data_IF_134542236183
#
_entry.id   IF_134542236183
#
_cell.length_a   1.000
_cell.length_b   1.000
_cell.length_c   1.000
_cell.angle_alpha   90.00
_cell.angle_beta   90.00
_cell.angle_gamma   90.00
#
_symmetry.space_group_name_H-M   'P 1'
#
loop_
_entity.id
_entity.type
_entity.pdbx_description
1 polymer ?
#
# COMPACT_ATOMS: atom_id res chain seq x y z
N UNK A 1 30.92 51.56 26.03
CA UNK A 1 30.43 50.82 24.53
C UNK A 1 30.08 49.61 24.09
N UNK A 2 28.95 49.29 24.39
CA UNK A 2 29.22 47.46 24.40
C UNK A 2 28.68 47.04 22.60
N UNK A 3 30.07 46.98 21.75
CA UNK A 3 29.80 46.21 20.65
C UNK A 3 28.97 44.89 20.90
N UNK A 4 27.99 45.29 19.97
CA UNK A 4 26.33 44.38 19.85
C UNK A 4 27.41 43.96 18.54
N UNK A 5 27.85 42.64 18.64
CA UNK A 5 27.89 41.80 17.24
C UNK A 5 26.83 41.01 16.62
N UNK A 6 25.91 41.57 15.12
CA UNK A 6 24.77 40.96 14.86
C UNK A 6 25.25 39.19 14.40
N UNK A 7 24.77 38.28 15.17
CA UNK A 7 24.97 37.71 14.93
C UNK A 7 24.47 36.66 13.44
N UNK A 8 25.98 36.16 13.02
CA UNK A 8 25.30 35.34 11.68
C UNK A 8 24.23 35.14 11.09
N UNK A 9 23.34 34.77 10.28
CA UNK A 9 22.18 33.65 9.76
C UNK A 9 22.61 32.56 9.95
N UNK A 10 21.43 31.77 10.60
CA UNK A 10 21.95 29.94 11.26
C UNK A 10 21.40 29.29 10.14
N UNK A 11 22.19 29.51 8.41
CA UNK A 11 21.99 28.79 8.14
C UNK A 11 22.07 26.96 7.73
N UNK A 12 22.37 26.56 9.11
CA UNK A 12 22.29 25.26 9.56
C UNK A 12 20.66 24.89 9.73
N UNK A 13 19.73 25.76 10.17
CA UNK A 13 18.52 25.54 10.16
C UNK A 13 17.33 26.00 9.01
N UNK A 14 18.05 27.28 7.99
CA UNK A 14 17.47 27.66 7.13
C UNK A 14 17.94 26.38 6.20
N UNK A 15 18.69 25.95 5.74
CA UNK A 15 18.59 24.91 4.32
C UNK A 15 17.86 23.84 4.85
N UNK A 16 18.02 22.63 6.08
CA UNK A 16 17.32 22.04 6.25
C UNK A 16 15.47 22.29 5.85
N UNK A 17 15.33 23.83 6.85
CA UNK A 17 13.55 23.68 6.64
C UNK A 17 13.19 24.06 5.10
N UNK A 18 14.24 24.74 4.21
CA UNK A 18 14.18 24.90 3.01
C UNK A 18 13.85 23.59 2.22
N UNK A 19 14.76 22.97 2.49
CA UNK A 19 14.73 21.56 1.46
C UNK A 19 13.05 20.67 1.62
N UNK A 20 13.32 20.66 3.17
CA UNK A 20 11.97 20.15 3.55
C UNK A 20 10.54 21.09 2.33
N UNK A 21 10.67 22.20 2.69
CA UNK A 21 9.69 23.43 2.49
C UNK A 21 9.21 23.38 0.60
N UNK A 22 10.55 22.64 0.59
CA UNK A 22 10.87 22.58 -1.76
C UNK A 22 10.57 21.11 -1.98
N UNK A 23 10.62 20.65 -0.75
CA UNK A 23 10.36 18.65 -1.46
C UNK A 23 8.61 18.34 -1.15
N UNK A 24 8.21 19.06 0.09
CA UNK A 24 6.64 18.89 0.35
C UNK A 24 5.82 19.07 -0.96
N UNK A 25 5.85 20.30 -1.36
CA UNK A 25 5.40 20.99 -2.86
C UNK A 25 4.94 20.19 -3.57
N UNK A 26 6.16 19.74 -4.11
CA UNK A 26 7.09 19.25 -5.56
C UNK A 26 6.46 17.61 -5.08
N UNK A 27 6.28 16.60 -4.10
CA UNK A 27 5.61 15.21 -3.87
C UNK A 27 3.94 15.62 -3.45
N UNK A 28 3.38 16.87 -3.74
CA UNK A 28 2.43 16.75 -3.85
C UNK A 28 2.07 17.20 -5.26
N UNK A 29 2.34 17.84 -5.56
CA UNK A 29 2.36 18.28 -6.97
C UNK A 29 2.07 17.49 -8.19
N UNK A 30 3.31 16.26 -7.87
CA UNK A 30 3.73 15.22 -8.73
C UNK A 30 2.77 13.91 -8.71
N UNK A 31 2.22 14.00 -7.28
CA UNK A 31 1.98 12.70 -6.47
C UNK A 31 0.36 12.91 -6.06
N UNK A 32 -0.83 14.18 -6.56
CA UNK A 32 -1.54 14.42 -5.60
C UNK A 32 -2.56 13.25 -5.88
N UNK A 33 -2.63 12.94 -6.83
CA UNK A 33 -3.87 12.11 -7.11
C UNK A 33 -3.75 10.86 -6.70
N UNK A 34 -3.26 9.58 -6.44
CA UNK A 34 -2.77 8.58 -5.47
C UNK A 34 -2.65 8.85 -4.22
N UNK A 35 -1.93 10.22 -3.34
CA UNK A 35 -2.10 10.66 -2.58
C UNK A 35 -3.68 10.71 -2.13
N UNK A 36 -4.32 11.26 -2.54
CA UNK A 36 -5.69 11.79 -2.04
C UNK A 36 -6.41 10.53 -1.81
N UNK A 37 -6.09 9.76 -3.08
CA UNK A 37 -7.39 8.59 -3.00
C UNK A 37 -6.43 7.48 -1.84
N UNK A 38 -5.39 7.67 -1.74
CA UNK A 38 -4.85 6.57 -0.33
C UNK A 38 -5.69 6.96 1.23
N UNK A 39 -4.97 5.58 1.50
CA UNK A 39 -5.27 6.87 3.07
C UNK A 39 -4.91 7.64 3.82
N UNK A 40 -5.57 8.68 4.40
CA UNK A 40 -5.13 9.87 4.60
C UNK A 40 -3.97 9.73 5.80
N UNK A 41 -2.70 9.29 5.99
CA UNK A 41 -1.79 9.27 6.84
C UNK A 41 -0.79 9.81 6.21
N UNK A 42 -0.42 9.85 5.28
CA UNK A 42 0.52 10.17 4.18
C UNK A 42 0.43 11.73 3.65
N UNK A 43 -1.17 12.01 3.19
CA UNK A 43 -1.39 13.49 3.09
C UNK A 43 -0.80 14.32 4.50
N UNK A 44 -1.66 13.74 5.56
CA UNK A 44 -1.54 14.44 7.15
C UNK A 44 0.02 14.77 7.55
N UNK A 45 0.73 13.86 7.17
CA UNK A 45 2.18 13.13 7.83
C UNK A 45 3.05 14.75 6.45
N UNK A 46 2.49 14.84 5.36
CA UNK A 46 3.16 15.99 4.28
C UNK A 46 2.80 17.15 5.31
N UNK A 47 1.53 17.49 5.25
CA UNK A 47 1.08 18.48 5.83
C UNK A 47 1.46 19.11 6.86
N UNK A 48 1.45 18.22 7.97
CA UNK A 48 2.42 18.87 9.10
C UNK A 48 3.61 19.16 8.94
N UNK A 49 4.47 18.16 7.99
CA UNK A 49 6.12 18.25 7.93
C UNK A 49 6.22 19.75 7.61
N UNK A 50 5.34 20.15 6.03
CA UNK A 50 5.43 21.53 5.35
C UNK A 50 5.21 22.08 6.39
N UNK A 51 4.00 22.14 7.18
CA UNK A 51 3.79 23.45 7.82
C UNK A 51 4.53 23.59 9.10
N UNK A 52 5.44 22.86 9.78
CA UNK A 52 6.72 22.93 10.54
C UNK A 52 7.77 23.38 9.92
N UNK A 53 7.87 23.11 8.90
CA UNK A 53 8.82 23.76 8.34
C UNK A 53 8.71 25.45 7.47
N UNK A 54 7.48 25.67 7.27
CA UNK A 54 7.64 26.44 7.01
C UNK A 54 7.30 27.70 8.30
N UNK A 55 7.18 27.08 9.49
CA UNK A 55 7.13 27.74 10.49
C UNK A 55 8.60 28.17 10.95
N UNK A 56 9.39 26.98 10.98
CA UNK A 56 10.35 27.20 11.26
C UNK A 56 11.25 28.31 10.39
N UNK A 57 11.47 28.57 9.09
CA UNK A 57 11.81 29.35 7.98
C UNK A 57 11.32 30.92 8.90
N UNK A 58 10.11 31.04 8.82
CA UNK A 58 9.21 32.29 9.11
C UNK A 58 10.27 33.05 10.94
N UNK A 59 10.30 31.64 11.33
CA UNK A 59 10.68 32.27 12.75
C UNK A 59 12.22 32.15 12.65
N UNK A 60 12.76 31.49 11.76
CA UNK A 60 14.74 31.82 11.01
C UNK A 60 14.97 32.84 10.62
N UNK A 61 13.49 33.80 9.92
CA UNK A 61 13.73 35.07 9.49
C UNK A 61 13.76 35.95 9.87
N UNK A 62 12.17 36.04 11.28
CA UNK A 62 12.24 36.87 12.60
C UNK A 62 13.49 36.89 13.27
N UNK A 63 14.22 35.98 13.62
CA UNK A 63 15.30 35.64 14.33
C UNK A 63 16.69 35.88 14.21
N UNK A 64 16.66 36.96 12.35
CA UNK A 64 18.23 37.08 11.39
C UNK A 64 18.46 38.45 12.22
N UNK A 65 17.01 39.59 12.45
CA UNK A 65 17.07 40.88 13.29
C UNK A 65 17.67 41.13 14.36
N UNK A 66 17.56 40.13 15.64
CA UNK A 66 17.35 40.47 17.12
C UNK A 66 18.75 40.03 17.69
N UNK A 67 19.12 41.07 18.00
CA UNK A 67 20.47 41.16 18.83
C UNK A 67 19.73 40.24 20.38
N UNK A 68 21.00 39.44 20.26
CA UNK A 68 21.13 38.41 21.46
C UNK A 68 22.13 38.94 22.86
N UNK A 69 22.07 38.58 23.60
CA UNK A 69 22.89 37.77 24.92
C UNK A 69 24.26 37.51 24.72
N UNK A 70 25.17 37.47 24.85
CA UNK A 70 26.57 36.28 24.93
C UNK A 70 25.89 35.41 25.49
N UNK A 71 25.92 34.27 24.85
CA UNK A 71 25.72 32.97 25.44
C UNK A 71 27.10 32.22 25.25
N UNK A 72 27.09 32.06 27.06
CA UNK A 72 28.36 30.92 27.28
C UNK A 72 28.77 30.27 25.75
N UNK A 73 30.02 29.64 25.89
CA UNK A 73 30.89 28.99 24.10
C UNK A 73 30.12 27.71 24.87
N UNK A 74 29.56 27.76 23.71
CA UNK A 74 29.40 25.42 23.91
C UNK A 74 30.20 25.26 23.01
N UNK A 75 30.80 23.98 23.56
CA UNK A 75 32.04 23.72 22.86
C UNK A 75 31.90 23.29 21.30
N UNK A 76 32.80 23.21 20.29
CA UNK A 76 32.31 23.54 18.81
C UNK A 76 32.77 22.12 18.47
N UNK A 77 32.78 20.75 19.06
CA UNK A 77 32.26 19.94 18.79
C UNK A 77 30.62 19.34 18.89
N UNK A 78 30.25 20.21 20.12
CA UNK A 78 28.49 20.21 20.47
C UNK A 78 27.72 20.42 19.06
N UNK A 79 28.43 22.08 18.50
CA UNK A 79 27.75 23.06 18.07
C UNK A 79 27.99 22.07 16.46
N UNK A 80 29.16 21.65 16.05
CA UNK A 80 29.24 20.82 14.68
C UNK A 80 28.38 19.04 14.23
N UNK A 81 28.54 19.22 15.89
CA UNK A 81 27.98 17.76 15.74
C UNK A 81 25.83 17.85 15.38
N UNK A 82 25.61 18.52 16.06
CA UNK A 82 24.13 19.11 16.28
C UNK A 82 23.86 19.44 14.87
N UNK A 83 24.64 19.99 13.98
CA UNK A 83 24.74 20.87 12.88
C UNK A 83 24.57 19.12 11.79
N UNK A 84 25.22 18.54 11.58
CA UNK A 84 25.76 17.55 10.97
C UNK A 84 24.29 16.27 11.52
N UNK A 85 23.65 16.48 12.66
CA UNK A 85 22.62 15.49 12.72
C UNK A 85 21.42 16.23 11.92
N UNK A 86 21.12 17.34 11.92
CA UNK A 86 20.14 18.47 11.59
C UNK A 86 20.24 18.05 10.15
N UNK A 87 21.25 18.26 9.33
CA UNK A 87 21.60 17.67 7.92
C UNK A 87 20.83 16.47 7.77
N UNK A 88 22.00 15.19 8.13
CA UNK A 88 21.21 14.26 8.17
C UNK A 88 19.78 13.37 8.57
N UNK A 89 19.66 14.19 9.69
CA UNK A 89 18.11 14.43 9.50
C UNK A 89 17.16 14.60 8.40
N UNK A 90 17.54 15.20 8.28
CA UNK A 90 16.57 16.18 7.13
C UNK A 90 17.05 15.24 5.97
N UNK A 91 17.83 14.81 5.58
CA UNK A 91 17.93 13.62 4.40
C UNK A 91 17.42 12.84 4.46
N UNK A 92 17.19 12.00 5.57
CA UNK A 92 16.59 10.88 5.83
C UNK A 92 14.92 11.35 6.16
N UNK A 93 14.71 12.26 6.14
CA UNK A 93 13.04 12.43 6.10
C UNK A 93 12.89 12.96 5.31
N UNK A 94 13.37 13.65 4.17
CA UNK A 94 13.23 13.87 2.75
C UNK A 94 12.98 12.58 1.74
N UNK A 95 14.17 11.86 1.99
CA UNK A 95 14.31 10.28 1.53
C UNK A 95 12.87 9.79 1.94
N UNK A 96 13.00 9.75 3.29
CA UNK A 96 11.69 8.77 4.19
C UNK A 96 10.38 9.47 2.60
N UNK A 97 10.37 10.54 2.95
CA UNK A 97 8.85 11.26 2.21
C UNK A 97 8.60 10.56 0.71
N UNK A 98 9.74 11.11 0.02
CA UNK A 98 9.74 10.24 -1.23
C UNK A 98 9.92 9.04 -1.69
N UNK A 99 10.55 8.66 -0.67
CA UNK A 99 9.84 6.55 -0.91
C UNK A 99 8.90 6.25 -0.36
N UNK A 100 8.36 6.99 -0.09
CA UNK A 100 6.73 6.72 0.55
C UNK A 100 5.77 7.09 -0.12
N UNK A 101 6.14 7.58 -1.71
CA UNK A 101 5.27 7.78 -2.97
C UNK A 101 4.26 7.03 -3.69
N UNK A 102 3.17 7.09 -3.87
CA UNK A 102 2.76 5.90 -4.44
C UNK A 102 2.85 5.64 -5.57
N UNK A 103 2.41 4.47 -6.30
CA UNK A 103 2.90 4.20 -7.40
C UNK A 103 1.33 4.54 -7.68
N UNK A 104 1.31 5.43 -8.88
CA UNK A 104 -0.06 6.10 -9.32
C UNK A 104 -0.90 4.74 -10.29
N UNK A 105 -2.45 4.65 -9.83
CA UNK A 105 -3.07 3.89 -10.86
C UNK A 105 -3.05 4.68 -12.29
N UNK A 106 -3.22 3.80 -13.39
CA UNK A 106 -3.62 3.82 -14.64
C UNK A 106 -5.16 4.60 -14.42
N UNK A 107 -4.95 5.43 -15.73
CA UNK A 107 -5.84 6.19 -15.87
C UNK A 107 -7.58 5.31 -16.31
N UNK A 108 -7.03 4.12 -16.79
CA UNK A 108 -8.46 2.94 -16.97
C UNK A 108 -8.43 2.30 -15.46
N UNK A 109 -7.72 2.67 -14.60
CA UNK A 109 -7.90 1.80 -13.14
C UNK A 109 -9.10 3.33 -12.56
N UNK A 110 -8.48 4.13 -12.75
CA UNK A 110 -9.49 5.81 -12.48
C UNK A 110 -10.29 5.68 -13.27
N UNK A 111 -10.55 4.95 -14.05
CA UNK A 111 -11.92 5.47 -14.76
C UNK A 111 -12.91 4.26 -14.13
N UNK A 112 -12.19 2.97 -13.92
CA UNK A 112 -12.97 2.06 -13.31
C UNK A 112 -13.73 2.10 -12.19
N UNK A 113 -13.04 3.35 -10.97
CA UNK A 113 -14.21 4.06 -10.01
C UNK A 113 -14.95 4.36 -10.18
N UNK A 114 -15.55 4.77 -11.52
CA UNK A 114 -16.79 5.21 -11.71
C UNK A 114 -17.81 4.20 -11.64
N UNK A 115 -17.98 2.95 -11.39
CA UNK A 115 -18.60 1.55 -11.71
C UNK A 115 -18.93 1.17 -12.71
N UNK A 116 -19.84 0.88 -13.15
CA UNK A 116 -20.37 0.09 -14.09
C UNK A 116 -21.97 -0.45 -14.05
N UNK A 117 -22.91 -0.84 -15.10
CA UNK A 117 -23.90 -1.60 -14.53
C UNK A 117 -23.85 -2.76 -13.38
N UNK A 118 -22.74 -3.42 -13.64
CA UNK A 118 -22.90 -4.30 -12.95
C UNK A 118 -22.55 -4.37 -11.74
N UNK A 119 -21.56 -3.25 -11.09
CA UNK A 119 -20.72 -3.15 -9.96
C UNK A 119 -21.15 -1.92 -9.38
N UNK A 120 -21.53 -1.53 -8.23
CA UNK A 120 -21.06 0.02 -7.80
C UNK A 120 -19.84 -0.11 -7.04
N UNK A 121 -19.58 0.69 -7.43
CA UNK A 121 -18.39 1.52 -6.52
C UNK A 121 -18.13 2.09 -5.07
N UNK A 122 -18.32 2.20 -4.40
CA UNK A 122 -17.51 2.97 -3.04
C UNK A 122 -16.90 3.12 -2.50
N UNK A 123 -16.32 4.52 -2.51
CA UNK A 123 -14.85 4.97 -2.09
C UNK A 123 -15.39 5.60 -0.76
N UNK A 124 -14.29 5.36 -0.13
CA UNK A 124 -13.76 5.75 1.55
C UNK A 124 -12.39 6.07 1.51
N UNK A 125 -12.28 6.71 3.11
CA UNK A 125 -10.88 6.73 3.60
C UNK A 125 -9.90 5.68 4.19
N UNK A 126 -10.74 4.57 3.97
CA UNK A 126 -9.76 3.32 4.62
C UNK A 126 -10.24 2.10 3.71
N UNK A 127 -11.03 1.94 2.79
CA UNK A 127 -11.32 1.12 1.45
C UNK A 127 -12.08 1.25 0.72
N UNK A 128 -11.94 1.04 -0.35
CA UNK A 128 -12.87 0.53 -1.90
C UNK A 128 -13.78 -0.45 -1.68
N UNK A 129 -15.01 -0.63 -1.60
CA UNK A 129 -16.21 -1.37 -2.15
C UNK A 129 -16.19 -1.24 -3.37
N UNK A 130 -16.25 -2.83 -4.14
CA UNK A 130 -16.84 -2.83 -5.26
C UNK A 130 -18.22 -3.68 -4.87
N UNK A 131 -19.24 -3.60 -5.31
CA UNK A 131 -20.48 -4.15 -4.60
C UNK A 131 -20.98 -4.86 -5.98
N UNK A 132 -21.72 -6.00 -6.22
CA UNK A 132 -22.87 -6.05 -7.36
C UNK A 132 -24.26 -5.04 -7.06
N UNK A 133 -24.13 -5.11 -8.50
CA UNK A 133 -25.86 -4.54 -8.23
C UNK A 133 -27.08 -5.37 -8.52
N UNK A 134 -27.00 -7.05 -8.60
CA UNK A 134 -28.17 -8.17 -8.88
C UNK A 134 -27.87 -8.62 -7.46
N UNK A 135 -27.33 -10.08 -7.84
CA UNK A 135 -27.46 -11.20 -6.43
C UNK A 135 -25.99 -10.34 -6.34
N UNK A 136 -26.43 -10.69 -4.95
CA UNK A 136 -24.76 -10.83 -3.97
C UNK A 136 -24.35 -12.25 -3.41
N UNK A 137 -23.46 -12.84 -3.51
CA UNK A 137 -23.20 -14.02 -3.12
C UNK A 137 -22.87 -14.04 -1.37
N UNK A 138 -23.02 -14.92 -0.67
CA UNK A 138 -22.87 -14.80 0.95
C UNK A 138 -21.50 -14.64 1.23
N UNK A 139 -20.71 -15.14 -0.08
CA UNK A 139 -18.97 -15.22 0.03
C UNK A 139 -18.31 -13.99 -0.53
N UNK A 140 -17.54 -13.01 0.34
CA UNK A 140 -16.86 -11.87 -0.10
C UNK A 140 -15.05 -12.43 0.12
N UNK A 141 -14.49 -11.11 -0.71
CA UNK A 141 -13.18 -11.16 -0.85
C UNK A 141 -12.68 -9.79 -0.40
N UNK A 142 -12.10 -9.90 1.01
CA UNK A 142 -10.96 -8.99 1.36
C UNK A 142 -9.26 -8.66 0.94
N UNK A 143 -9.34 -7.42 0.17
CA UNK A 143 -8.35 -7.93 -0.69
C UNK A 143 -7.22 -6.65 -0.37
N UNK A 144 -5.75 -6.62 0.28
CA UNK A 144 -4.68 -5.95 0.50
C UNK A 144 -3.96 -6.06 -0.80
N UNK A 145 -3.56 -4.25 -0.92
CA UNK A 145 -2.66 -3.98 -2.01
C UNK A 145 -1.34 -4.13 -1.98
N UNK A 146 -0.35 -4.22 -3.01
CA UNK A 146 0.80 -4.31 -2.94
C UNK A 146 1.57 -3.23 -2.12
N UNK A 147 2.45 -3.23 -1.66
CA UNK A 147 3.85 -1.87 -1.09
C UNK A 147 3.66 -0.78 -2.03
N UNK A 148 2.91 0.44 -1.32
CA UNK A 148 2.46 1.56 -1.79
C UNK A 148 2.48 1.51 -3.56
N UNK A 149 1.80 0.77 -3.68
CA UNK A 149 0.86 0.52 -4.79
C UNK A 149 -0.94 1.47 -4.16
N UNK A 150 -1.37 2.07 -5.71
CA UNK A 150 -2.72 2.94 -5.37
C UNK A 150 -3.77 2.03 -5.37
N UNK A 151 -4.48 1.89 -4.51
CA UNK A 151 -5.85 1.02 -4.08
C UNK A 151 -6.58 0.64 -5.60
N UNK A 152 -6.82 2.00 -6.09
CA UNK A 152 -7.45 1.72 -7.18
C UNK A 152 -6.66 1.31 -8.37
N UNK A 153 -5.67 0.77 -8.35
CA UNK A 153 -5.13 0.17 -9.28
C UNK A 153 -5.60 -1.37 -9.48
N UNK A 154 -6.24 -1.36 -8.55
CA UNK A 154 -6.61 -3.18 -8.53
C UNK A 154 -8.29 -3.24 -9.03
N UNK A 155 -9.04 -2.08 -9.09
CA UNK A 155 -10.39 -1.98 -9.18
C UNK A 155 -10.97 -2.99 -10.62
N UNK A 156 -10.15 -2.37 -11.69
CA UNK A 156 -10.07 -2.88 -13.36
C UNK A 156 -10.18 -4.91 -12.73
N UNK A 157 -9.16 -5.22 -12.21
CA UNK A 157 -9.04 -6.73 -12.21
C UNK A 157 -10.11 -7.24 -10.78
N UNK A 158 -10.18 -6.37 -10.28
CA UNK A 158 -10.88 -7.09 -9.17
C UNK A 158 -12.64 -6.91 -9.62
N UNK A 159 -13.05 -6.09 -10.48
CA UNK A 159 -14.36 -5.93 -11.10
C UNK A 159 -15.21 -6.96 -11.57
N UNK A 160 -14.60 -7.79 -12.08
CA UNK A 160 -15.20 -9.22 -12.57
C UNK A 160 -15.63 -10.14 -11.63
N UNK A 161 -14.80 -10.03 -10.48
CA UNK A 161 -15.12 -10.75 -9.50
C UNK A 161 -16.49 -10.15 -8.55
N UNK A 162 -16.65 -9.11 -8.63
CA UNK A 162 -17.99 -8.17 -7.88
C UNK A 162 -18.95 -8.69 -8.86
N UNK A 163 -18.71 -8.77 -10.43
CA UNK A 163 -19.97 -8.43 -11.45
C UNK A 163 -20.17 -9.59 -11.19
N UNK A 164 -19.96 -11.18 -11.41
CA UNK A 164 -19.71 -12.23 -11.22
C UNK A 164 -20.54 -12.69 -9.45
N UNK A 165 -20.95 -11.39 -8.79
CA UNK A 165 -21.67 -11.68 -7.41
C UNK A 165 -20.73 -11.94 -6.34
N UNK A 166 -19.92 -11.66 -6.06
CA UNK A 166 -18.58 -11.56 -5.02
C UNK A 166 -19.19 -10.34 -4.47
N UNK A 167 -19.00 -9.74 -3.42
CA UNK A 167 -18.79 -8.44 -3.01
C UNK A 167 -17.23 -8.78 -2.27
N UNK A 168 -16.50 -7.23 -3.24
CA UNK A 168 -14.88 -6.92 -3.03
C UNK A 168 -14.93 -5.64 -2.18
N UNK A 169 -13.51 -5.65 -1.19
CA UNK A 169 -13.35 -4.40 -0.36
C UNK A 169 -12.17 -4.26 -0.17
N UNK A 170 -11.08 -3.83 -0.93
CA UNK A 170 -10.02 -3.18 -1.06
C UNK A 170 -9.59 -2.30 -0.11
N UNK A 171 -8.91 -3.09 1.06
CA UNK A 171 -8.46 -2.18 1.84
C UNK A 171 -7.30 -0.80 1.30
N UNK A 172 -7.57 0.32 2.56
CA UNK A 172 -6.53 1.61 1.67
C UNK A 172 -5.65 1.77 3.67
N UNK A 173 -4.20 0.76 3.35
CA UNK A 173 -3.43 1.00 4.53
C UNK A 173 -3.24 2.23 4.22
N UNK A 174 -2.80 2.15 6.01
CA UNK A 174 -2.02 3.69 6.20
C UNK A 174 -0.65 3.70 5.67
N UNK A 175 0.26 4.91 4.97
CA UNK A 175 1.40 4.98 4.14
C UNK A 175 1.59 3.73 2.68
N UNK A 176 0.14 3.35 2.10
CA UNK A 176 0.08 2.24 1.63
C UNK A 176 0.83 1.25 2.05
N UNK A 177 0.83 0.90 3.33
CA UNK A 177 2.16 -0.55 3.62
C UNK A 177 0.80 -1.29 4.58
N UNK A 178 0.25 -2.18 3.87
CA UNK A 178 -0.39 -3.43 4.02
C UNK A 178 -0.26 -3.69 5.51
N UNK A 179 0.84 -4.01 5.79
CA UNK A 179 1.50 -4.52 7.46
C UNK A 179 1.13 -3.68 8.18
N UNK A 180 0.68 -2.60 8.20
CA UNK A 180 -0.08 -1.36 9.16
C UNK A 180 -1.25 -1.69 8.98
N UNK A 181 -2.22 -2.31 8.54
CA UNK A 181 -3.53 -2.83 8.63
C UNK A 181 -3.77 -3.89 8.79
N UNK A 182 -3.06 -4.82 9.37
CA UNK A 182 -2.86 -6.75 8.80
C UNK A 182 -4.96 -6.82 9.53
N UNK A 183 -5.30 -6.25 10.52
CA UNK A 183 -6.50 -6.19 11.55
C UNK A 183 -7.61 -5.54 10.56
N UNK A 184 -6.92 -5.04 9.67
CA UNK A 184 -8.27 -4.41 8.74
C UNK A 184 -9.63 -4.99 8.28
N UNK A 185 -9.39 -6.44 8.08
CA UNK A 185 -10.05 -7.58 7.93
C UNK A 185 -11.63 -7.57 8.90
N UNK A 186 -10.91 -7.82 10.32
CA UNK A 186 -11.83 -7.73 11.07
C UNK A 186 -12.97 -6.68 11.08
N UNK A 187 -12.63 -5.05 10.56
CA UNK A 187 -13.68 -4.28 11.13
C UNK A 187 -14.77 -4.39 9.86
N UNK A 188 -13.71 -4.94 8.19
CA UNK A 188 -14.48 -5.02 7.18
C UNK A 188 -16.01 -6.27 7.32
N UNK A 189 -15.07 -7.32 7.75
CA UNK A 189 -16.16 -8.41 8.28
C UNK A 189 -17.74 -7.74 8.92
N UNK A 190 -17.34 -7.12 10.29
CA UNK A 190 -18.03 -6.72 11.17
C UNK A 190 -19.33 -6.19 10.16
N UNK A 191 -18.71 -4.96 9.13
CA UNK A 191 -19.52 -3.78 8.81
C UNK A 191 -20.14 -4.55 7.56
N UNK A 192 -20.12 -5.80 6.88
CA UNK A 192 -21.02 -6.08 5.72
C UNK A 192 -21.58 -7.66 6.00
N UNK A 193 -22.69 -7.65 7.18
CA UNK A 193 -23.46 -8.86 7.70
C UNK A 193 -23.89 -9.77 6.56
N UNK A 194 -23.83 -9.35 5.64
CA UNK A 194 -24.73 -10.42 4.87
C UNK A 194 -23.98 -11.06 3.75
N UNK A 195 -22.85 -10.56 4.34
CA UNK A 195 -21.19 -11.65 3.86
C UNK A 195 -20.95 -12.76 4.90
N UNK A 196 -20.97 -13.93 4.81
CA UNK A 196 -21.02 -14.86 5.72
C UNK A 196 -19.46 -15.35 5.86
N UNK A 197 -19.23 -15.64 4.28
CA UNK A 197 -17.43 -15.75 4.30
C UNK A 197 -16.83 -15.40 3.84
N UNK A 198 -15.78 -15.44 4.01
CA UNK A 198 -14.58 -14.61 3.47
C UNK A 198 -13.22 -15.05 3.11
N UNK A 199 -12.90 -14.90 1.91
CA UNK A 199 -11.79 -14.81 1.01
C UNK A 199 -10.74 -13.76 1.46
N UNK A 200 -9.58 -13.83 2.05
CA UNK A 200 -8.69 -12.60 2.69
C UNK A 200 -7.62 -12.75 1.53
N UNK A 201 -7.07 -11.84 0.97
CA UNK A 201 -6.39 -11.79 -0.70
C UNK A 201 -5.51 -10.56 -0.46
N UNK A 202 -4.22 -10.67 -1.38
CA UNK A 202 -3.62 -9.47 -1.67
C UNK A 202 -2.31 -9.62 -2.50
N UNK A 203 -1.80 -9.07 -2.90
CA UNK A 203 -1.06 -8.72 -3.85
C UNK A 203 0.29 -8.41 -3.32
N UNK A 204 1.60 -9.44 -3.42
CA UNK A 204 2.46 -8.77 -3.24
C UNK A 204 2.71 -8.59 -1.32
N UNK A 205 3.31 -7.39 -0.57
CA UNK A 205 3.66 -7.29 0.49
C UNK A 205 1.91 -7.23 1.19
N UNK A 206 1.20 -7.35 0.37
CA UNK A 206 -0.28 -7.39 0.54
C UNK A 206 -0.83 -8.75 0.61
N UNK A 207 -0.73 -9.69 -0.12
CA UNK A 207 -0.78 -11.04 0.44
C UNK A 207 0.19 -11.68 1.84
N UNK A 208 1.44 -11.04 2.19
CA UNK A 208 1.80 -10.88 3.15
C UNK A 208 0.99 -10.66 4.65
N UNK A 209 0.62 -9.47 4.24
CA UNK A 209 -0.73 -9.25 5.39
C UNK A 209 -1.89 -9.82 5.50
N UNK A 210 -2.29 -10.89 4.56
CA UNK A 210 -3.42 -11.21 3.96
C UNK A 210 -3.08 -13.02 4.89
N UNK A 211 -2.18 -13.53 4.78
CA UNK A 211 -1.51 -14.60 4.96
C UNK A 211 -0.96 -14.57 6.60
N UNK A 212 -0.90 -13.32 7.16
CA UNK A 212 -0.81 -13.51 8.59
C UNK A 212 -2.14 -12.60 9.50
N UNK A 213 -3.22 -12.69 8.62
CA UNK A 213 -4.56 -12.59 8.81
C UNK A 213 -5.13 -13.44 9.45
N UNK A 214 -5.16 -13.94 7.73
CA UNK A 214 -5.72 -15.99 7.75
C UNK A 214 -5.34 -16.48 8.78
N UNK A 215 -3.93 -17.17 8.41
CA UNK A 215 -3.26 -17.92 9.74
C UNK A 215 -3.76 -17.68 10.81
N UNK A 216 -4.40 -16.24 11.53
CA UNK A 216 -4.33 -16.71 12.61
C UNK A 216 -5.98 -17.10 13.23
N UNK A 217 -6.45 -17.88 12.37
CA UNK A 217 -8.01 -18.73 12.55
C UNK A 217 -9.13 -17.88 12.70
N UNK A 218 -9.04 -16.87 12.12
CA UNK A 218 -10.66 -15.80 12.56
C UNK A 218 -11.87 -17.13 12.18
N UNK A 219 -13.06 -17.25 12.24
CA UNK A 219 -13.94 -18.01 11.71
C UNK A 219 -14.59 -17.95 10.83
N UNK A 220 -14.68 -16.51 10.47
CA UNK A 220 -15.40 -16.14 9.15
C UNK A 220 -14.14 -15.98 7.73
N UNK A 221 -13.27 -16.97 8.12
CA UNK A 221 -12.23 -16.44 6.61
C UNK A 221 -11.99 -18.19 6.49
N UNK A 222 -12.51 -18.14 5.20
CA UNK A 222 -12.31 -19.80 4.67
C UNK A 222 -11.67 -19.85 3.15
N UNK A 223 -11.42 -18.70 2.80
CA UNK A 223 -10.14 -18.77 2.07
C UNK A 223 -8.90 -17.77 2.16
N UNK A 224 -7.93 -18.11 1.32
CA UNK A 224 -6.83 -17.08 0.67
C UNK A 224 -6.51 -17.11 -0.23
N UNK A 225 -6.04 -15.44 -0.46
CA UNK A 225 -5.56 -15.63 -2.01
C UNK A 225 -4.45 -14.36 -2.68
N UNK A 226 -3.83 -15.55 -2.86
CA UNK A 226 -1.81 -14.85 -2.88
C UNK A 226 -2.14 -14.73 -4.57
N UNK A 227 -1.34 -12.99 -4.73
CA UNK A 227 -1.54 -12.60 -5.85
C UNK A 227 0.62 -12.34 -5.61
N UNK A 228 0.93 -13.00 -6.74
CA UNK A 228 2.43 -12.79 -7.05
C UNK A 228 3.15 -12.53 -4.82
N UNK A 229 2.85 -13.29 -4.44
CA UNK A 229 3.19 -13.25 -3.11
C UNK A 229 3.05 -14.50 -2.48
N UNK A 230 3.86 -14.60 -0.84
CA UNK A 230 4.34 -15.65 -0.44
C UNK A 230 4.27 -15.61 0.89
N UNK A 231 3.92 -16.30 1.89
CA UNK A 231 3.53 -16.26 3.33
C UNK A 231 5.12 -15.76 4.14
N UNK A 232 5.22 -14.96 5.17
CA UNK A 232 5.81 -14.32 6.29
C UNK A 232 5.99 -15.75 7.48
N UNK A 233 6.46 -16.71 7.61
CA UNK A 233 6.34 -18.00 8.09
C UNK A 233 4.88 -18.66 7.76
N UNK A 234 5.26 -19.79 8.36
CA UNK A 234 4.51 -21.05 7.88
C UNK A 234 3.26 -20.98 8.52
N UNK A 235 1.87 -21.19 7.61
CA UNK A 235 0.63 -21.55 8.00
C UNK A 235 0.00 -22.77 7.61
N UNK A 236 1.13 -24.21 7.40
CA UNK A 236 0.90 -25.10 6.99
C UNK A 236 -0.20 -25.87 7.67
N UNK A 237 -0.54 -25.66 9.00
CA UNK A 237 -1.28 -26.10 9.56
C UNK A 237 -3.09 -25.74 9.58
N UNK A 238 -2.80 -24.53 8.50
CA UNK A 238 -4.43 -24.28 8.78
C UNK A 238 -5.26 -24.86 7.58
N UNK A 239 -5.33 -26.47 7.52
CA UNK A 239 -5.72 -26.91 6.44
C UNK A 239 -7.38 -26.68 6.14
N UNK A 240 -7.70 -25.90 6.97
CA UNK A 240 -9.65 -25.57 7.17
C UNK A 240 -9.48 -24.59 5.60
N UNK A 241 -8.48 -23.76 5.26
CA UNK A 241 -8.56 -22.39 4.10
C UNK A 241 -7.96 -23.51 2.97
N UNK A 242 -8.92 -22.54 2.09
CA UNK A 242 -9.12 -22.94 0.90
C UNK A 242 -7.99 -22.14 0.37
N UNK A 243 -7.00 -22.44 -0.49
CA UNK A 243 -5.82 -20.92 -0.72
C UNK A 243 -5.29 -21.50 -2.21
N UNK A 244 -5.49 -20.57 -2.69
CA UNK A 244 -4.97 -20.32 -4.31
C UNK A 244 -3.73 -18.89 -4.31
N UNK A 245 -2.62 -19.56 -4.79
CA UNK A 245 -1.61 -18.77 -4.80
C UNK A 245 -1.41 -18.32 -6.65
N UNK A 246 -1.43 -17.74 -6.89
CA UNK A 246 -1.19 -16.74 -8.10
C UNK A 246 0.09 -16.13 -8.39
N UNK A 247 1.23 -16.32 -9.23
CA UNK A 247 2.31 -16.15 -9.71
C UNK A 247 2.26 -15.74 -10.95
N UNK A 248 3.80 -15.14 -11.27
CA UNK A 248 4.07 -14.33 -12.66
C UNK A 248 5.19 -15.28 -12.72
N UNK A 249 5.29 -16.03 -14.33
CA UNK A 249 6.66 -16.92 -14.55
C UNK A 249 8.04 -15.96 -15.24
N UNK A 250 7.56 -14.46 -15.15
CA UNK A 250 8.60 -13.73 -15.43
C UNK A 250 8.65 -12.83 -14.02
N UNK A 251 8.32 -12.89 -13.29
CA UNK A 251 8.28 -11.66 -11.59
C UNK A 251 9.45 -11.64 -11.29
N UNK A 252 10.52 -10.23 -11.07
CA UNK A 252 11.71 -10.41 -10.66
C UNK A 252 11.59 -9.98 -9.29
N UNK A 253 10.38 -9.83 -8.41
CA UNK A 253 10.40 -9.53 -6.97
C UNK A 253 9.98 -10.69 -6.18
N UNK A 254 8.73 -11.21 -7.10
CA UNK A 254 8.56 -12.68 -5.90
C UNK A 254 8.76 -13.63 -7.04
N UNK A 255 9.85 -13.90 -7.62
CA UNK A 255 10.06 -14.74 -8.22
C UNK A 255 9.95 -16.19 -8.10
N UNK A 256 9.45 -16.59 -8.93
CA UNK A 256 9.27 -18.27 -9.38
C UNK A 256 9.96 -19.02 -8.18
N UNK A 257 10.88 -18.71 -8.08
CA UNK A 257 12.24 -19.76 -7.10
C UNK A 257 11.43 -19.52 -5.99
N UNK A 258 11.18 -18.47 -5.04
CA UNK A 258 10.55 -17.49 -3.77
C UNK A 258 9.21 -18.56 -3.77
N UNK A 259 8.41 -18.06 -4.90
CA UNK A 259 7.44 -18.56 -4.43
C UNK A 259 7.57 -20.43 -4.64
N UNK A 260 8.31 -21.17 -5.03
CA UNK A 260 8.48 -23.01 -4.95
C UNK A 260 9.07 -22.66 -3.66
N UNK A 261 10.22 -22.10 -3.45
CA UNK A 261 10.50 -22.35 -1.56
C UNK A 261 9.33 -22.32 -0.81
N UNK A 262 8.82 -21.20 -0.80
CA UNK A 262 7.59 -20.91 0.31
C UNK A 262 6.01 -22.39 0.02
N UNK A 263 6.42 -23.31 -0.73
CA UNK A 263 5.16 -23.84 -0.89
C UNK A 263 4.83 -24.63 0.02
N UNK A 264 5.69 -25.24 1.10
CA UNK A 264 6.05 -25.83 2.60
C UNK A 264 5.26 -25.21 3.22
N UNK A 265 5.10 -23.97 3.22
CA UNK A 265 4.74 -22.97 4.31
C UNK A 265 3.06 -22.28 4.30
N UNK A 266 2.47 -23.32 3.03
CA UNK A 266 1.11 -23.20 3.02
C UNK A 266 0.59 -25.00 3.22
N UNK A 267 -0.65 -24.39 3.49
CA UNK A 267 -1.75 -26.05 3.68
C UNK A 267 -1.24 -27.35 2.18
N UNK A 268 -1.20 -28.32 2.04
CA UNK A 268 -1.21 -29.13 1.08
C UNK A 268 -1.94 -28.90 0.16
N UNK A 269 -3.33 -28.79 0.35
CA UNK A 269 -4.28 -28.60 -0.62
C UNK A 269 -4.26 -27.38 -1.58
N UNK A 270 -3.19 -26.60 -0.99
CA UNK A 270 -2.61 -25.25 -2.01
C UNK A 270 -3.09 -25.13 -3.55
N UNK A 271 -3.60 -24.62 -4.12
CA UNK A 271 -3.92 -24.25 -5.72
C UNK A 271 -2.42 -23.63 -5.86
N UNK A 272 -1.89 -23.86 -7.08
CA UNK A 272 -0.83 -22.80 -7.35
C UNK A 272 -1.08 -22.64 -8.80
N UNK A 273 -1.24 -21.65 -9.14
CA UNK A 273 -1.63 -21.23 -10.87
C UNK A 273 0.01 -20.22 -11.27
N UNK A 274 0.89 -20.38 -11.87
CA UNK A 274 1.55 -19.92 -12.70
C UNK A 274 1.34 -19.27 -13.94
N UNK A 275 1.39 -17.82 -14.14
CA UNK A 275 0.86 -17.12 -15.30
C UNK A 275 2.09 -17.26 -15.75
N UNK A 276 2.45 -17.58 -16.96
CA UNK A 276 3.37 -17.90 -17.80
C UNK A 276 3.78 -16.22 -18.62
N UNK A 277 5.22 -15.98 -18.70
CA UNK A 277 5.15 -15.17 -19.33
C UNK A 277 4.88 -13.62 -18.76
N UNK A 278 3.94 -13.75 -17.78
CA UNK A 278 3.34 -12.31 -17.11
C UNK A 278 4.73 -11.82 -15.81
N UNK A 279 4.25 -10.87 -15.59
CA UNK A 279 5.54 -9.95 -14.42
C UNK A 279 4.61 -9.50 -13.12
N UNK A 280 5.33 -8.83 -12.44
CA UNK A 280 4.88 -8.88 -10.63
C UNK A 280 3.90 -7.74 -11.22
N UNK A 281 4.23 -6.45 -11.75
CA UNK A 281 3.57 -5.52 -12.30
C UNK A 281 1.58 -5.70 -13.06
N UNK A 282 1.43 -6.79 -13.30
CA UNK A 282 0.43 -7.44 -14.23
C UNK A 282 -0.66 -7.77 -13.36
N UNK A 283 -0.41 -7.74 -11.84
CA UNK A 283 -1.36 -8.01 -10.86
C UNK A 283 -1.92 -6.76 -10.38
N UNK A 284 -1.63 -5.84 -10.98
CA UNK A 284 -2.51 -3.98 -11.17
C UNK A 284 -2.51 -3.40 -11.78
N UNK A 285 -3.43 -2.32 -11.99
CA UNK A 285 -2.78 -1.26 -13.19
C UNK A 285 -2.34 -0.03 -12.61
N UNK A 286 -0.87 -0.13 -12.25
CA UNK A 286 -0.18 0.90 -12.02
C UNK A 286 1.36 0.69 -12.95
N UNK A 287 1.57 1.04 -13.62
CA UNK A 287 2.31 0.69 -15.11
C UNK A 287 3.56 -0.39 -14.75
N UNK A 288 4.42 -0.21 -14.39
CA UNK A 288 6.06 -0.94 -14.69
C UNK A 288 6.07 -0.43 -12.77
N UNK A 289 7.38 -1.71 -12.59
CA UNK A 289 7.82 -1.65 -11.12
C UNK A 289 9.34 -1.99 -11.55
N UNK A 290 10.19 -0.80 -10.52
CA UNK A 290 11.68 -1.10 -10.55
C UNK A 290 11.99 -2.73 -9.87
N UNK A 291 12.87 -3.42 -10.84
CA UNK A 291 13.03 -4.55 -10.35
C UNK A 291 12.58 -5.83 -10.90
N UNK A 292 11.38 -5.57 -11.19
CA UNK A 292 10.46 -6.67 -11.93
C UNK A 292 11.03 -6.89 -13.29
N UNK A 293 10.54 -8.23 -14.16
CA UNK A 293 10.64 -8.85 -14.97
C UNK A 293 11.14 -8.50 -16.30
N UNK A 294 10.79 -8.71 -17.23
CA UNK A 294 10.34 -8.45 -18.89
C UNK A 294 9.33 -9.38 -19.12
N UNK A 295 7.82 -8.93 -19.52
CA UNK A 295 6.54 -9.41 -19.99
C UNK A 295 6.47 -10.55 -21.55
N UNK A 296 6.58 -11.80 -21.61
CA UNK A 296 6.31 -11.97 -22.87
C UNK A 296 5.03 -11.91 -23.04
N UNK A 297 3.81 -12.02 -22.34
CA UNK A 297 2.25 -11.95 -23.25
C UNK A 297 2.18 -10.41 -22.57
N UNK A 298 0.95 -10.11 -23.35
CA UNK A 298 0.24 -8.85 -22.69
C UNK A 298 -0.73 -9.02 -21.08
N UNK A 299 -0.82 -7.51 -21.01
CA UNK A 299 -1.17 -7.51 -19.32
C UNK A 299 -2.94 -8.14 -19.26
N UNK A 300 -3.51 -7.96 -20.41
CA UNK A 300 -4.91 -8.27 -20.58
C UNK A 300 -5.12 -9.92 -20.65
N UNK A 301 -4.05 -10.41 -21.49
CA UNK A 301 -4.81 -11.88 -21.26
C UNK A 301 -3.35 -12.63 -19.70
N UNK A 302 -2.46 -11.64 -19.23
CA UNK A 302 -2.41 -12.28 -18.08
C UNK A 302 -3.48 -11.81 -16.68
N UNK A 303 -4.07 -10.73 -16.90
CA UNK A 303 -5.24 -10.20 -15.88
C UNK A 303 -6.29 -11.30 -16.50
N UNK A 304 -6.53 -11.87 -17.20
CA UNK A 304 -8.01 -13.13 -17.57
C UNK A 304 -7.69 -14.54 -16.68
N UNK A 305 -6.23 -14.60 -16.78
CA UNK A 305 -5.56 -15.70 -15.89
C UNK A 305 -5.98 -15.55 -14.44
N UNK A 306 -5.71 -14.65 -13.91
CA UNK A 306 -5.24 -14.22 -12.77
C UNK A 306 -6.44 -14.14 -12.23
N UNK A 307 -7.81 -13.36 -13.04
CA UNK A 307 -8.99 -13.60 -12.30
C UNK A 307 -9.78 -14.77 -12.81
N UNK A 308 -9.39 -15.75 -13.85
CA UNK A 308 -9.86 -17.25 -13.74
C UNK A 308 -9.54 -17.73 -12.20
N UNK A 309 -8.66 -17.38 -12.34
CA UNK A 309 -7.81 -18.49 -10.91
C UNK A 309 -8.61 -17.54 -9.93
N UNK A 310 -8.71 -16.55 -9.22
CA UNK A 310 -9.44 -15.74 -8.26
C UNK A 310 -11.06 -16.38 -7.96
N UNK A 311 -11.49 -15.92 -8.99
CA UNK A 311 -12.89 -16.84 -9.41
C UNK A 311 -13.12 -18.16 -8.66
N UNK A 312 -12.47 -18.58 -9.36
CA UNK A 312 -12.09 -20.67 -9.54
C UNK A 312 -12.01 -20.65 -7.57
N UNK A 313 -11.20 -19.72 -6.91
CA UNK A 313 -10.98 -19.88 -5.26
C UNK A 313 -12.42 -18.77 -5.15
N UNK A 314 -13.45 -18.34 -5.22
CA UNK A 314 -14.27 -17.51 -4.42
C UNK A 314 -15.77 -18.32 -4.84
N UNK A 315 -15.76 -19.54 -5.93
CA UNK A 315 -16.89 -20.51 -6.30
C UNK A 315 -16.50 -21.51 -5.29
N UNK A 316 -14.83 -21.63 -4.92
CA UNK A 316 -15.07 -23.34 -4.32
C UNK A 316 -15.26 -23.15 -2.58
N UNK A 317 -14.88 -21.33 -2.15
CA UNK A 317 -15.35 -20.86 -0.80
C UNK A 317 -17.01 -21.07 -0.78
N UNK A 318 -17.71 -20.51 -1.65
CA UNK A 318 -19.00 -20.31 -1.76
C UNK A 318 -20.02 -21.35 -1.59
N UNK A 319 -19.36 -22.66 -2.53
CA UNK A 319 -20.30 -24.05 -2.76
C UNK A 319 -19.95 -24.81 -1.13
N UNK A 320 -18.95 -24.90 -0.43
CA UNK A 320 -19.49 -24.68 1.22
C UNK A 320 -20.40 -24.60 1.78
N UNK A 321 -20.72 -23.51 1.39
CA UNK A 321 -22.28 -23.03 2.05
C UNK A 321 -23.16 -23.69 1.66
N UNK A 322 -22.97 -24.77 0.73
CA UNK A 322 -24.65 -25.85 0.64
C UNK A 322 -24.84 -25.96 1.85
N UNK A 323 -26.50 -27.02 1.37
CA UNK A 323 -26.85 -27.56 2.76
C UNK A 323 -26.32 -28.43 2.87
#
# INVERSE_FOLDING_TARGET
MHATRRTPPRWWVLGPATAVALAVPVILATRWGPIVASQPAYLLTLLLVGAVSVVGLAWSLVDIGRERPRVRERSRFRVVGSRVLGVAGTVVLVAGLAWLRPLPATDVAVAAMSGGPAVRVVDSSTRIELLPTGHAAATGLIFYPGALVDPRAYVPLLTPLAADGFPVVVVKPPYGIALLATGAASGIIGSIPAVHRWVVGGHSLGGVAATSYAGAGHASVDGLLLWASYPNGSIASATSLQVTSVSAGNDGLATPSKIEASKHDLPPDTRFVTVEGAVHAYFGDYGTQRGDGTPTISRADAQRQIESASLGLLRRVDRRSGP
#
